data_IF_891425840217
#
_entry.id   IF_891425840217
#
_cell.length_a   1.000
_cell.length_b   1.000
_cell.length_c   1.000
_cell.angle_alpha   90.00
_cell.angle_beta   90.00
_cell.angle_gamma   90.00
#
_symmetry.space_group_name_H-M   'P 1'
#
loop_
_entity.id
_entity.type
_entity.pdbx_description
1 polymer ?
#
# COMPACT_ATOMS: atom_id res chain seq x y z
N UNK A 1 -24.90 17.80 7.50
CA UNK A 1 -26.66 18.46 8.08
C UNK A 1 -26.46 17.57 9.29
N UNK A 2 -26.95 18.13 10.02
CA UNK A 2 -27.04 17.42 12.02
C UNK A 2 -28.31 16.74 12.00
N UNK A 3 -28.35 15.21 12.64
CA UNK A 3 -29.00 14.45 12.74
C UNK A 3 -30.26 14.56 14.00
N UNK A 4 -29.74 15.88 15.08
CA UNK A 4 -30.62 16.28 15.98
C UNK A 4 -31.50 17.39 15.38
N UNK A 5 -30.95 18.28 14.71
CA UNK A 5 -31.31 19.79 14.46
C UNK A 5 -32.18 19.94 13.06
N UNK A 6 -32.12 19.19 12.39
CA UNK A 6 -32.25 18.94 11.10
C UNK A 6 -34.20 18.63 10.65
N UNK A 7 -34.79 19.38 10.11
CA UNK A 7 -36.08 18.66 9.32
C UNK A 7 -36.11 17.66 8.43
N UNK A 8 -37.31 17.09 8.25
CA UNK A 8 -37.42 15.69 7.30
C UNK A 8 -36.64 16.52 6.02
N UNK A 9 -37.49 17.75 5.12
CA UNK A 9 -37.24 18.41 4.05
C UNK A 9 -35.49 18.69 3.72
N UNK A 10 -34.71 19.25 5.07
CA UNK A 10 -33.34 19.04 4.92
C UNK A 10 -32.53 17.64 4.74
N UNK A 11 -33.41 16.46 5.48
CA UNK A 11 -32.58 15.63 5.43
C UNK A 11 -32.77 14.79 4.11
N UNK A 12 -33.96 15.22 3.27
CA UNK A 12 -34.34 14.48 1.98
C UNK A 12 -33.16 15.63 1.14
N UNK A 13 -32.59 16.56 0.96
CA UNK A 13 -31.70 17.23 0.58
C UNK A 13 -30.51 16.08 0.12
N UNK A 14 -30.41 15.42 0.90
CA UNK A 14 -28.90 14.33 0.92
C UNK A 14 -29.03 13.22 0.09
N UNK A 15 -28.22 12.95 -0.80
CA UNK A 15 -28.41 11.68 -1.52
C UNK A 15 -28.40 10.40 -1.72
N UNK A 16 -29.82 9.75 -1.77
CA UNK A 16 -30.19 9.01 -0.97
C UNK A 16 -31.06 8.41 0.34
N UNK A 17 -31.24 9.65 1.31
CA UNK A 17 -32.21 9.76 1.80
C UNK A 17 -33.58 10.10 0.60
N UNK A 18 -34.47 9.19 1.02
CA UNK A 18 -36.13 9.40 0.76
C UNK A 18 -36.95 9.89 1.93
N UNK A 19 -37.55 10.58 1.06
CA UNK A 19 -39.10 11.26 2.20
C UNK A 19 -39.24 10.27 3.49
N UNK A 20 -39.27 8.95 3.18
CA UNK A 20 -40.00 7.88 3.79
C UNK A 20 -38.79 7.68 5.06
N UNK A 21 -37.45 7.95 4.41
CA UNK A 21 -36.49 7.83 5.29
C UNK A 21 -35.82 8.76 6.36
N UNK A 22 -36.59 9.80 6.26
CA UNK A 22 -36.68 11.46 6.66
C UNK A 22 -37.33 11.41 7.88
N UNK A 23 -38.50 11.11 7.30
CA UNK A 23 -39.55 10.73 8.23
C UNK A 23 -39.26 9.88 9.34
N UNK A 24 -38.76 8.26 8.82
CA UNK A 24 -38.40 7.53 9.53
C UNK A 24 -37.26 7.78 10.78
N UNK A 25 -36.41 9.17 10.21
CA UNK A 25 -34.99 9.62 11.34
C UNK A 25 -35.57 10.33 12.55
N UNK A 26 -36.37 11.37 11.88
CA UNK A 26 -37.06 12.40 12.95
C UNK A 26 -38.10 11.84 13.70
N UNK A 27 -38.99 10.81 13.60
CA UNK A 27 -39.86 9.83 14.29
C UNK A 27 -38.60 9.13 15.35
N UNK A 28 -37.54 8.46 15.03
CA UNK A 28 -36.80 7.35 16.01
C UNK A 28 -36.65 8.57 16.96
N UNK A 29 -35.47 9.92 16.57
CA UNK A 29 -34.93 10.91 17.61
C UNK A 29 -36.16 11.27 18.76
N UNK A 30 -37.95 11.37 17.98
CA UNK A 30 -38.54 12.02 19.08
C UNK A 30 -38.92 10.80 20.04
N UNK A 31 -39.07 9.94 19.69
CA UNK A 31 -39.70 8.64 20.66
C UNK A 31 -38.62 7.87 21.19
N UNK A 32 -36.84 8.26 20.93
CA UNK A 32 -35.82 7.66 21.35
C UNK A 32 -35.18 8.35 21.92
N UNK A 33 -35.13 10.02 22.05
CA UNK A 33 -33.93 10.27 22.13
C UNK A 33 -33.04 10.61 21.37
N UNK A 34 -32.07 12.11 21.22
CA UNK A 34 -31.11 12.67 20.51
C UNK A 34 -30.03 11.41 20.34
N UNK A 35 -29.65 11.04 18.99
CA UNK A 35 -28.67 10.45 18.52
C UNK A 35 -27.16 11.20 19.07
N UNK A 36 -26.37 9.79 19.54
CA UNK A 36 -25.00 9.95 20.33
C UNK A 36 -23.88 9.97 19.45
N UNK A 37 -24.31 9.25 18.01
CA UNK A 37 -23.13 9.00 17.06
C UNK A 37 -24.03 9.20 15.40
N UNK A 38 -23.41 9.09 14.34
CA UNK A 38 -23.76 8.54 13.21
C UNK A 38 -24.04 7.48 13.13
N UNK A 39 -23.53 6.49 13.80
CA UNK A 39 -23.72 5.06 13.55
C UNK A 39 -25.17 4.56 14.10
N UNK A 40 -25.96 5.36 15.51
CA UNK A 40 -27.02 5.34 16.07
C UNK A 40 -28.16 5.11 14.80
N UNK A 41 -28.07 6.00 13.49
CA UNK A 41 -29.04 5.72 12.56
C UNK A 41 -29.26 3.92 11.61
N UNK A 42 -28.39 3.32 12.06
CA UNK A 42 -28.63 1.93 12.13
C UNK A 42 -29.68 1.03 12.75
N UNK A 43 -30.12 1.77 14.10
CA UNK A 43 -31.27 1.71 14.75
C UNK A 43 -32.68 1.84 14.06
N UNK A 44 -32.51 2.83 13.14
CA UNK A 44 -33.72 3.36 12.68
C UNK A 44 -34.54 2.34 11.69
N UNK A 45 -35.74 2.06 11.56
CA UNK A 45 -36.36 1.15 10.94
C UNK A 45 -36.12 1.38 9.28
N UNK A 46 -35.14 0.98 8.51
CA UNK A 46 -35.02 0.62 7.22
C UNK A 46 -33.59 1.61 6.52
N UNK A 47 -32.90 1.62 7.65
CA UNK A 47 -31.04 2.01 7.53
C UNK A 47 -30.88 1.12 7.70
N UNK A 48 -29.45 0.53 7.10
CA UNK A 48 -28.74 -0.56 7.34
C UNK A 48 -27.42 -0.01 7.47
N UNK A 49 -26.34 -0.72 8.44
CA UNK A 49 -25.16 -0.31 8.21
C UNK A 49 -24.11 0.48 7.53
N UNK A 50 -24.25 0.09 6.01
CA UNK A 50 -23.61 0.01 4.79
C UNK A 50 -24.22 1.55 4.15
N UNK A 51 -25.65 1.83 4.75
CA UNK A 51 -26.30 2.70 4.33
C UNK A 51 -25.91 3.97 4.77
N UNK A 52 -25.39 3.87 6.41
CA UNK A 52 -24.91 4.78 7.32
C UNK A 52 -23.66 5.80 7.07
N UNK A 53 -22.58 4.39 6.75
CA UNK A 53 -21.42 4.65 6.40
C UNK A 53 -21.42 5.47 4.71
N UNK A 54 -22.27 5.24 4.20
CA UNK A 54 -22.25 6.00 2.57
C UNK A 54 -22.57 7.76 3.28
N UNK A 55 -23.68 7.57 4.40
CA UNK A 55 -23.99 8.82 4.57
C UNK A 55 -23.54 9.81 5.45
N UNK A 56 -22.12 8.75 6.43
CA UNK A 56 -21.57 9.71 7.03
C UNK A 56 -21.07 11.08 6.74
N UNK A 57 -20.10 10.95 5.59
CA UNK A 57 -19.69 12.53 5.38
C UNK A 57 -20.52 13.59 5.14
N UNK A 58 -21.68 13.38 5.13
CA UNK A 58 -22.84 14.42 4.78
C UNK A 58 -23.40 14.84 5.96
N UNK A 59 -23.03 14.17 7.32
CA UNK A 59 -23.47 14.11 8.30
C UNK A 59 -23.23 14.39 9.41
N UNK A 60 -23.95 15.02 10.76
CA UNK A 60 -23.22 15.10 11.87
C UNK A 60 -24.28 15.01 13.01
N UNK A 61 -23.74 14.97 13.88
CA UNK A 61 -24.38 15.15 15.41
C UNK A 61 -23.96 15.90 16.45
N UNK A 62 -24.68 17.30 16.43
CA UNK A 62 -24.48 18.10 17.30
C UNK A 62 -24.90 18.07 18.46
N UNK A 63 -24.25 18.26 19.54
CA UNK A 63 -24.22 18.44 20.91
C UNK A 63 -25.23 19.51 20.81
N UNK A 64 -26.50 19.92 21.93
CA UNK A 64 -26.81 21.08 22.09
C UNK A 64 -25.76 21.26 23.19
N UNK A 65 -26.07 22.74 23.51
CA UNK A 65 -25.53 24.01 25.14
C UNK A 65 -26.22 23.01 25.91
N UNK A 66 -26.33 23.70 26.89
CA UNK A 66 -24.84 24.84 27.27
C UNK A 66 -24.33 24.94 28.66
N UNK A 67 -23.13 25.24 29.08
CA UNK A 67 -23.04 25.23 29.92
C UNK A 67 -21.27 26.22 29.95
N UNK A 68 -20.98 26.98 31.13
CA UNK A 68 -19.32 28.27 31.19
C UNK A 68 -18.74 27.51 31.96
N UNK A 69 -16.90 28.04 31.86
CA UNK A 69 -16.41 28.06 33.03
C UNK A 69 -14.98 27.38 33.08
N UNK A 70 -13.86 27.65 33.42
CA UNK A 70 -12.39 27.12 34.19
C UNK A 70 -11.08 27.19 33.46
N UNK A 71 -10.56 28.04 33.75
CA UNK A 71 -9.03 28.69 33.74
C UNK A 71 -8.08 27.55 33.56
N UNK A 72 -7.32 27.48 32.71
CA UNK A 72 -5.47 27.18 33.52
C UNK A 72 -5.25 25.32 32.31
N UNK A 73 -3.78 25.53 31.82
CA UNK A 73 -2.70 25.85 32.38
C UNK A 73 -2.06 25.57 31.15
N UNK A 74 -0.58 26.75 30.29
CA UNK A 74 -0.11 26.66 29.79
C UNK A 74 0.70 25.31 29.20
N UNK A 75 0.94 25.37 27.70
CA UNK A 75 2.44 24.67 26.85
C UNK A 75 2.91 25.40 26.04
N UNK A 76 3.96 24.96 25.64
CA UNK A 76 5.38 25.91 24.92
C UNK A 76 4.36 26.31 23.76
N UNK A 77 4.77 27.15 22.78
CA UNK A 77 4.06 27.59 21.36
C UNK A 77 4.81 26.87 20.41
N UNK A 78 3.74 26.47 19.55
CA UNK A 78 3.86 25.66 18.27
C UNK A 78 4.87 26.46 17.09
N UNK A 79 6.26 25.88 17.14
CA UNK A 79 6.67 26.67 16.05
C UNK A 79 6.55 27.25 14.72
N UNK A 80 6.04 28.41 14.36
CA UNK A 80 5.60 28.49 13.36
C UNK A 80 6.63 28.52 12.06
N UNK A 81 5.81 27.75 11.01
CA UNK A 81 6.56 28.08 9.56
C UNK A 81 6.56 29.39 9.45
N UNK A 82 7.63 29.66 8.03
CA UNK A 82 8.14 31.25 7.68
C UNK A 82 6.53 31.57 6.58
N UNK A 83 5.61 30.60 6.00
CA UNK A 83 4.99 30.70 5.04
C UNK A 83 3.33 30.92 4.79
N UNK A 84 3.18 30.40 6.43
CA UNK A 84 2.06 30.37 6.83
C UNK A 84 1.00 29.75 6.29
N UNK A 85 1.40 28.41 5.71
CA UNK A 85 -0.05 27.53 5.09
C UNK A 85 0.43 26.73 5.94
N UNK A 86 -0.99 26.49 6.57
CA UNK A 86 -1.67 25.32 7.67
C UNK A 86 -2.48 24.37 6.72
N UNK A 87 -1.61 23.30 6.47
CA UNK A 87 -1.85 22.19 5.51
C UNK A 87 -2.50 21.30 6.54
N UNK A 88 -3.56 20.65 5.80
CA UNK A 88 -4.61 20.18 6.69
C UNK A 88 -4.01 18.99 6.99
N UNK A 89 -3.97 18.28 7.85
CA UNK A 89 -3.44 16.98 8.59
C UNK A 89 -4.05 15.91 8.05
N UNK A 90 -3.57 14.54 7.51
CA UNK A 90 -4.04 13.63 7.09
C UNK A 90 -5.06 13.51 8.04
N UNK A 91 -6.02 13.19 7.91
CA UNK A 91 -7.21 12.77 9.04
C UNK A 91 -7.05 11.16 9.58
N UNK A 92 -6.16 10.48 9.03
CA UNK A 92 -5.32 9.07 9.23
C UNK A 92 -4.65 9.06 10.25
N UNK A 93 -4.23 10.53 11.07
CA UNK A 93 -3.10 10.78 11.98
C UNK A 93 -3.65 11.99 13.18
N UNK A 94 -4.51 11.54 13.91
CA UNK A 94 -5.00 12.25 14.77
C UNK A 94 -4.11 12.91 15.93
N UNK A 95 -4.47 14.01 16.58
CA UNK A 95 -3.36 14.32 17.80
C UNK A 95 -3.24 13.55 19.01
N UNK A 96 -4.15 12.72 19.45
CA UNK A 96 -4.16 11.16 20.31
C UNK A 96 -3.20 10.06 19.24
N UNK A 97 -2.07 10.57 18.83
CA UNK A 97 -0.99 9.25 18.76
C UNK A 97 -0.73 8.75 19.99
N UNK A 98 -0.95 7.06 20.22
CA UNK A 98 -0.38 6.19 21.17
C UNK A 98 1.21 6.41 21.34
N UNK A 99 1.70 6.50 22.90
CA UNK A 99 3.29 6.68 22.78
C UNK A 99 3.91 5.48 21.77
N UNK A 100 4.94 6.16 21.14
CA UNK A 100 5.89 5.30 20.25
C UNK A 100 6.05 3.74 20.05
N UNK A 101 5.65 3.54 19.50
CA UNK A 101 5.44 1.72 19.17
C UNK A 101 6.82 1.52 19.12
N UNK A 102 7.32 0.86 20.04
CA UNK A 102 8.86 0.58 19.98
C UNK A 102 9.30 -0.38 18.90
N UNK A 103 9.82 0.11 18.03
CA UNK A 103 10.59 -0.69 16.95
C UNK A 103 10.79 -2.16 17.09
N UNK A 104 10.17 -3.11 16.21
CA UNK A 104 10.81 -4.45 16.56
C UNK A 104 12.56 -4.93 16.82
N UNK A 105 12.63 -5.42 17.45
CA UNK A 105 14.49 -5.86 17.74
C UNK A 105 14.69 -6.90 16.35
N UNK A 106 15.30 -5.90 15.82
CA UNK A 106 15.28 -7.00 14.51
C UNK A 106 17.32 -7.90 14.21
N UNK A 107 17.54 -8.73 13.97
CA UNK A 107 18.37 -9.71 13.67
C UNK A 107 19.02 -8.92 12.74
N UNK A 108 20.58 -8.20 13.01
CA UNK A 108 20.79 -7.24 12.19
C UNK A 108 21.54 -8.23 10.88
N UNK A 109 21.21 -7.80 9.76
CA UNK A 109 21.98 -8.57 8.33
C UNK A 109 23.47 -8.71 7.90
N UNK A 110 24.21 -9.02 7.93
CA UNK A 110 25.91 -8.67 7.87
C UNK A 110 25.83 -8.60 6.17
N UNK A 111 25.25 -8.89 5.75
CA UNK A 111 25.61 -8.80 4.02
C UNK A 111 25.98 -10.30 3.59
N UNK A 112 26.38 -11.29 4.43
CA UNK A 112 27.14 -12.39 4.66
C UNK A 112 26.38 -13.69 4.88
N UNK A 113 26.04 -14.77 4.08
CA UNK A 113 25.31 -15.57 4.38
C UNK A 113 26.18 -17.12 4.06
N UNK A 114 26.77 -18.15 4.79
CA UNK A 114 26.96 -19.04 4.77
C UNK A 114 28.72 -18.82 4.08
N UNK A 115 29.36 -17.76 4.65
CA UNK A 115 30.58 -17.22 4.05
C UNK A 115 30.49 -16.72 2.42
N UNK A 116 29.56 -16.67 1.80
CA UNK A 116 29.58 -15.40 0.62
C UNK A 116 28.42 -14.17 1.09
N UNK A 117 28.99 -13.27 -0.06
CA UNK A 117 28.13 -12.21 0.09
C UNK A 117 27.05 -12.35 -0.59
N UNK A 118 26.05 -11.87 -0.03
CA UNK A 118 24.26 -11.79 0.19
C UNK A 118 23.81 -10.72 0.19
N UNK A 119 22.49 -10.33 -0.85
CA UNK A 119 21.44 -8.98 -0.80
C UNK A 119 20.50 -9.48 -0.33
N UNK A 120 19.50 -8.60 0.38
CA UNK A 120 18.18 -9.22 0.82
C UNK A 120 17.40 -8.08 -0.25
N UNK A 121 16.42 -8.95 -1.30
CA UNK A 121 15.53 -8.65 -1.98
C UNK A 121 13.94 -8.41 -1.44
N UNK A 122 13.48 -7.45 -1.14
CA UNK A 122 11.67 -7.37 -0.88
C UNK A 122 10.84 -6.99 -1.62
N UNK A 123 9.85 -6.97 -1.80
CA UNK A 123 9.03 -6.62 -2.45
C UNK A 123 7.71 -5.83 -1.25
N UNK A 124 7.05 -4.54 -1.36
CA UNK A 124 6.43 -3.54 -0.56
C UNK A 124 5.18 -3.03 -1.53
N UNK A 125 3.87 -3.34 -1.15
CA UNK A 125 2.80 -2.25 -1.40
C UNK A 125 2.97 -0.98 -0.46
N UNK A 126 3.20 -0.35 -1.11
CA UNK A 126 3.00 0.93 -0.30
C UNK A 126 1.82 2.14 -0.21
N UNK A 127 0.73 0.92 -0.66
CA UNK A 127 -0.49 1.55 -0.72
C UNK A 127 -1.12 3.20 -1.37
N UNK A 128 -1.52 3.46 -2.45
CA UNK A 128 -1.36 4.82 -2.89
C UNK A 128 0.13 5.56 -2.33
N UNK A 129 0.60 5.23 -3.32
CA UNK A 129 2.27 5.67 -2.85
C UNK A 129 2.91 7.27 -3.28
N UNK A 130 2.60 8.12 -3.10
CA UNK A 130 2.10 9.56 -3.52
C UNK A 130 3.53 10.30 -2.81
N UNK A 131 3.72 11.31 -3.68
CA UNK A 131 4.44 12.23 -3.05
C UNK A 131 4.18 13.47 -1.91
N UNK A 132 3.22 13.75 -1.83
CA UNK A 132 2.19 13.94 -0.63
C UNK A 132 2.50 12.91 0.54
N UNK A 133 2.29 11.59 0.33
CA UNK A 133 2.44 10.58 1.35
C UNK A 133 4.36 10.27 2.24
N UNK A 134 4.71 10.77 1.00
CA UNK A 134 5.89 11.10 1.68
C UNK A 134 6.65 12.35 2.10
N UNK A 135 6.20 13.55 1.69
CA UNK A 135 6.37 14.67 2.84
C UNK A 135 6.13 14.33 4.34
N UNK A 136 5.36 13.13 4.37
CA UNK A 136 4.50 13.20 5.57
C UNK A 136 6.26 12.20 6.32
N UNK A 137 6.81 12.88 7.16
CA UNK A 137 8.08 12.90 7.97
C UNK A 137 7.72 11.34 9.00
N UNK A 138 6.92 10.70 9.66
CA UNK A 138 6.48 9.65 9.95
C UNK A 138 6.52 8.51 8.69
N UNK A 139 6.11 9.00 8.12
CA UNK A 139 5.83 7.33 6.87
C UNK A 139 6.93 7.42 6.25
N UNK A 140 7.99 8.24 5.71
CA UNK A 140 9.35 8.39 5.28
C UNK A 140 10.30 7.65 6.36
N UNK A 141 10.24 8.27 7.53
CA UNK A 141 10.95 7.70 8.61
C UNK A 141 10.64 5.93 8.49
N UNK A 142 9.51 5.35 8.67
CA UNK A 142 9.10 3.96 8.94
C UNK A 142 9.52 3.35 7.65
N UNK A 143 9.41 3.37 6.41
CA UNK A 143 9.95 3.20 4.90
C UNK A 143 11.49 3.13 5.06
N UNK A 144 12.31 4.39 5.19
CA UNK A 144 13.51 4.23 5.29
C UNK A 144 13.84 3.44 6.67
N UNK A 145 13.80 3.48 7.87
CA UNK A 145 14.36 2.60 8.80
C UNK A 145 13.82 1.07 8.68
N UNK A 146 12.72 0.55 7.94
CA UNK A 146 12.35 -0.67 7.78
C UNK A 146 13.35 -1.24 7.44
N UNK A 147 14.15 -0.41 5.76
CA UNK A 147 14.76 -1.08 4.42
C UNK A 147 16.44 -1.09 5.40
N UNK A 148 16.60 -0.09 6.43
CA UNK A 148 18.07 -0.14 6.79
C UNK A 148 17.89 -0.99 8.56
N UNK A 149 16.92 -1.57 9.13
CA UNK A 149 16.83 -2.37 9.77
C UNK A 149 16.82 -4.15 9.56
N UNK A 150 16.02 -4.42 8.62
CA UNK A 150 16.11 -5.45 7.76
C UNK A 150 16.93 -5.64 7.02
N UNK A 151 18.27 -4.49 6.35
CA UNK A 151 19.18 -4.87 5.97
C UNK A 151 19.02 -5.14 4.37
N UNK A 152 17.25 -4.67 4.09
CA UNK A 152 16.93 -4.86 2.65
C UNK A 152 18.17 -4.04 1.36
N UNK A 153 18.52 -4.12 0.41
CA UNK A 153 19.08 -4.09 -0.45
C UNK A 153 18.73 -3.69 -1.70
N UNK A 154 17.48 -4.45 -2.23
CA UNK A 154 16.64 -4.14 -3.38
C UNK A 154 15.26 -4.35 -3.21
N UNK A 155 14.88 -3.25 -3.48
CA UNK A 155 13.06 -3.02 -2.97
C UNK A 155 12.32 -3.04 -4.37
N UNK A 156 11.29 -4.13 -4.42
CA UNK A 156 10.29 -3.56 -5.39
C UNK A 156 9.32 -2.46 -4.85
N UNK A 157 8.74 -1.61 -5.50
CA UNK A 157 6.94 -1.27 -5.14
C UNK A 157 6.31 -1.33 -5.77
N UNK A 158 4.84 -1.21 -5.20
CA UNK A 158 3.56 -1.72 -5.61
C UNK A 158 2.80 -0.49 -5.71
N UNK A 159 1.80 0.63 -6.27
CA UNK A 159 1.09 1.02 -6.09
C UNK A 159 1.80 2.38 -6.19
N UNK A 160 2.83 2.87 -6.62
CA UNK A 160 3.36 4.19 -6.88
C UNK A 160 2.11 5.20 -7.55
N UNK A 161 1.75 6.08 -6.70
CA UNK A 161 0.86 7.02 -7.67
C UNK A 161 1.16 8.20 -8.65
N UNK A 162 2.28 8.70 -8.08
CA UNK A 162 3.31 9.17 -8.78
C UNK A 162 4.89 9.24 -9.01
N UNK A 163 5.87 9.65 -9.87
CA UNK A 163 6.84 9.15 -10.02
C UNK A 163 8.14 9.64 -8.75
N UNK A 164 7.45 11.12 -7.94
CA UNK A 164 8.17 11.09 -7.58
C UNK A 164 8.06 10.94 -5.69
N UNK A 165 7.49 10.06 -5.33
CA UNK A 165 7.42 9.45 -4.18
C UNK A 165 8.51 8.54 -4.18
N UNK A 166 8.93 7.86 -4.78
CA UNK A 166 10.11 6.68 -4.75
C UNK A 166 11.51 7.56 -4.65
N UNK A 167 11.42 8.56 -5.54
CA UNK A 167 12.48 9.32 -5.31
C UNK A 167 12.79 10.49 -4.06
N UNK A 168 11.93 11.04 -3.28
CA UNK A 168 11.67 11.21 -2.18
C UNK A 168 12.47 10.54 -1.02
N UNK A 169 12.26 9.27 -0.94
CA UNK A 169 12.84 7.88 -0.33
C UNK A 169 14.20 7.85 -0.70
N UNK A 170 14.76 7.75 -1.63
CA UNK A 170 16.12 7.67 -2.01
C UNK A 170 16.87 8.97 -2.06
N UNK A 171 16.29 9.71 -2.19
CA UNK A 171 16.50 11.12 -1.39
C UNK A 171 17.13 11.16 -0.07
N UNK A 172 16.09 10.75 0.64
CA UNK A 172 16.32 10.63 2.23
C UNK A 172 16.92 9.41 2.39
N UNK A 173 17.15 8.59 1.87
CA UNK A 173 18.49 7.27 2.23
C UNK A 173 19.80 7.88 1.76
N UNK A 174 20.15 8.71 0.94
CA UNK A 174 21.22 9.36 0.66
C UNK A 174 21.37 10.69 0.95
N UNK A 175 20.33 11.69 1.65
CA UNK A 175 20.89 12.72 2.07
C UNK A 175 19.86 12.63 3.36
N UNK A 176 19.94 12.29 4.65
CA UNK A 176 18.77 11.94 5.67
C UNK A 176 18.20 13.12 6.24
N UNK A 177 17.60 13.91 6.18
CA UNK A 177 16.58 15.04 7.09
C UNK A 177 16.44 14.47 8.57
N UNK A 178 15.59 13.23 8.14
CA UNK A 178 15.09 12.80 9.49
C UNK A 178 16.40 11.92 10.53
N UNK A 179 16.20 13.06 11.46
CA UNK A 179 17.12 12.33 12.75
C UNK A 179 17.76 11.02 12.06
N UNK A 180 16.16 10.39 13.13
CA UNK A 180 16.54 8.85 13.10
C UNK A 180 16.95 7.85 11.81
N UNK A 181 16.93 8.56 10.88
CA UNK A 181 17.62 8.17 9.28
C UNK A 181 19.30 8.34 9.41
N UNK A 182 19.20 9.56 9.64
CA UNK A 182 21.05 9.91 9.84
C UNK A 182 21.59 9.79 10.72
N UNK A 183 21.35 9.46 12.17
CA UNK A 183 21.88 8.78 13.56
C UNK A 183 21.53 7.50 13.26
N UNK A 184 21.55 6.45 11.90
CA UNK A 184 21.12 5.28 12.09
C UNK A 184 22.77 4.49 11.76
N UNK A 185 23.39 3.45 12.54
CA UNK A 185 25.02 3.08 12.80
C UNK A 185 25.06 2.12 11.51
N UNK A 186 25.21 2.36 10.88
CA UNK A 186 25.92 1.67 9.33
C UNK A 186 26.73 2.29 8.30
N UNK A 187 27.36 2.18 7.38
CA UNK A 187 28.13 3.17 6.37
C UNK A 187 26.62 3.39 5.33
N UNK A 188 26.67 4.96 5.27
CA UNK A 188 25.69 5.54 4.15
C UNK A 188 25.57 4.90 2.94
N UNK A 189 24.83 4.73 1.86
CA UNK A 189 24.60 3.95 0.97
C UNK A 189 25.01 4.91 -0.24
N UNK A 190 24.77 3.92 -1.25
CA UNK A 190 24.78 4.66 -2.04
C UNK A 190 23.16 4.42 -3.76
N UNK A 191 22.07 4.62 -2.58
CA UNK A 191 20.99 4.14 -2.97
C UNK A 191 20.45 4.64 -4.57
N UNK A 192 19.67 4.41 -5.09
CA UNK A 192 19.02 4.37 -6.55
C UNK A 192 17.78 3.90 -6.86
N UNK A 193 17.12 4.69 -7.56
CA UNK A 193 15.80 4.60 -7.96
C UNK A 193 15.15 4.50 -9.22
N UNK A 194 14.43 3.66 -9.80
CA UNK A 194 13.54 3.59 -11.47
C UNK A 194 12.22 3.79 -11.07
N UNK A 195 11.69 3.97 -11.45
CA UNK A 195 9.79 4.20 -11.78
C UNK A 195 9.56 3.95 -13.23
N UNK A 196 8.95 3.01 -13.38
CA UNK A 196 8.14 2.80 -14.94
C UNK A 196 8.35 4.01 -15.57
N UNK A 197 8.07 4.02 -16.69
CA UNK A 197 8.28 5.37 -17.86
C UNK A 197 6.63 5.60 -18.16
N UNK A 198 5.85 4.32 -17.95
CA UNK A 198 4.73 4.48 -18.53
C UNK A 198 3.89 3.73 -16.85
N UNK A 199 2.33 4.12 -16.78
CA UNK A 199 1.79 3.32 -16.17
C UNK A 199 1.60 1.91 -15.87
N UNK A 200 1.66 1.31 -15.31
CA UNK A 200 1.47 -0.46 -14.98
C UNK A 200 -0.40 -0.74 -15.51
N UNK A 201 -0.88 -0.14 -14.65
CA UNK A 201 -2.26 -0.20 -14.69
C UNK A 201 -3.13 1.43 -14.07
N UNK A 202 -4.92 1.07 -13.91
CA UNK A 202 -5.12 2.29 -13.37
C UNK A 202 -4.68 1.96 -11.92
N UNK A 203 -5.24 2.61 -11.19
CA UNK A 203 -4.76 2.30 -9.79
C UNK A 203 -6.47 2.19 -8.98
N UNK A 204 -6.69 0.95 -8.49
CA UNK A 204 -7.98 0.38 -7.63
C UNK A 204 -7.91 1.68 -6.55
N UNK A 205 -9.27 1.50 -5.93
CA UNK A 205 -9.96 2.16 -5.10
C UNK A 205 -9.39 1.88 -4.17
N UNK A 206 -8.30 2.25 -3.83
CA UNK A 206 -8.16 2.59 -2.06
C UNK A 206 -9.17 3.22 -1.26
N UNK A 207 -9.50 3.14 -0.51
CA UNK A 207 -9.98 3.41 0.91
C UNK A 207 -9.68 5.13 1.13
N UNK A 208 -8.43 5.23 0.55
CA UNK A 208 -7.78 6.60 0.17
C UNK A 208 -9.04 7.89 -0.22
N UNK A 209 -9.67 8.98 0.30
CA UNK A 209 -10.54 9.41 -0.45
C UNK A 209 -9.45 10.86 -1.43
N UNK A 210 -8.09 10.71 -1.53
CA UNK A 210 -7.32 11.68 -2.34
C UNK A 210 -7.34 10.82 -3.87
N UNK A 211 -7.94 9.68 -3.88
CA UNK A 211 -7.62 8.56 -5.36
C UNK A 211 -8.89 9.28 -6.03
N UNK A 212 -8.37 9.80 -7.42
CA UNK A 212 -9.40 10.30 -8.37
C UNK A 212 -10.00 9.26 -9.22
N UNK A 213 -11.16 9.47 -9.34
CA UNK A 213 -11.69 8.74 -10.59
C UNK A 213 -10.49 8.58 -11.69
N UNK A 214 -10.36 7.14 -12.27
CA UNK A 214 -8.93 7.35 -13.31
C UNK A 214 -7.61 7.37 -13.38
N UNK A 215 -7.42 7.72 -11.76
CA UNK A 215 -6.04 7.93 -11.04
C UNK A 215 -5.37 6.42 -11.63
N UNK A 216 -4.23 6.27 -11.93
CA UNK A 216 -3.09 5.62 -12.78
C UNK A 216 -1.96 4.77 -11.70
N UNK A 217 -1.54 3.96 -11.76
CA UNK A 217 -0.66 3.67 -10.81
C UNK A 217 0.77 2.72 -11.60
N UNK A 218 2.06 3.13 -11.02
CA UNK A 218 3.31 2.93 -11.50
C UNK A 218 3.69 1.86 -10.43
N UNK A 219 4.88 0.92 -10.88
CA UNK A 219 5.47 0.34 -10.22
C UNK A 219 7.23 0.64 -10.49
N UNK A 220 8.09 0.58 -9.43
CA UNK A 220 9.21 0.93 -9.22
C UNK A 220 10.07 -0.11 -8.59
N UNK A 221 11.39 0.17 -8.54
CA UNK A 221 12.58 -0.44 -7.96
C UNK A 221 13.54 0.33 -7.00
N UNK A 222 13.84 0.50 -5.98
CA UNK A 222 14.65 1.16 -5.05
C UNK A 222 15.97 0.34 -4.38
N UNK A 223 17.16 0.48 -4.57
CA UNK A 223 18.08 -0.42 -4.66
C UNK A 223 19.63 0.49 -4.24
N UNK A 224 20.51 -0.36 -3.24
CA UNK A 224 21.59 0.16 -2.50
C UNK A 224 23.00 -0.28 -3.50
N UNK A 225 22.90 0.54 -4.41
CA UNK A 225 24.46 0.34 -5.32
C UNK A 225 25.58 0.18 -4.74
N UNK A 226 25.76 0.39 -3.37
CA UNK A 226 27.06 0.42 -3.14
C UNK A 226 27.40 -1.00 -2.51
N UNK A 227 25.71 -1.88 -2.22
CA UNK A 227 25.98 -3.48 -2.16
C UNK A 227 26.55 -3.96 -3.28
N UNK A 228 26.58 -3.38 -4.39
CA UNK A 228 27.30 -4.11 -6.03
C UNK A 228 26.06 -4.46 -6.51
N UNK A 229 24.84 -3.47 -6.23
CA UNK A 229 23.68 -4.13 -7.33
C UNK A 229 24.24 -3.31 -8.37
N UNK A 230 23.50 -3.45 -9.53
CA UNK A 230 23.81 -2.82 -10.57
C UNK A 230 22.35 -3.24 -11.68
N UNK A 231 21.36 -2.02 -11.82
CA UNK A 231 20.27 -2.20 -12.82
C UNK A 231 20.82 -2.10 -14.37
N UNK A 232 20.51 -3.73 -15.05
CA UNK A 232 20.97 -2.73 -16.79
C UNK A 232 20.00 -3.17 -17.71
N UNK A 233 18.58 -3.23 -17.16
CA UNK A 233 17.74 -2.63 -18.11
C UNK A 233 16.10 -3.12 -17.20
N UNK A 234 15.36 -1.89 -17.48
CA UNK A 234 13.50 -2.51 -17.27
C UNK A 234 12.94 -2.06 -18.44
N UNK A 235 11.29 -2.49 -17.74
CA UNK A 235 10.06 -2.15 -18.68
C UNK A 235 9.24 -2.75 -18.33
N UNK A 236 7.68 -2.55 -19.20
CA UNK A 236 6.88 -3.31 -18.97
C UNK A 236 6.40 -4.64 -19.68
N UNK A 237 6.16 -5.50 -19.31
CA UNK A 237 6.04 -6.69 -19.85
C UNK A 237 5.28 -7.05 -20.68
N UNK A 238 4.76 -7.98 -22.11
CA UNK A 238 3.60 -7.73 -22.97
C UNK A 238 2.97 -6.63 -23.26
N UNK A 239 3.38 -5.15 -22.74
CA UNK A 239 2.49 -4.08 -23.32
C UNK A 239 2.94 -3.88 -24.87
N UNK A 240 2.29 -5.02 -25.37
CA UNK A 240 2.55 -4.48 -27.14
C UNK A 240 1.34 -3.65 -27.58
N UNK A 241 1.42 -2.78 -28.68
CA UNK A 241 0.70 -1.51 -28.88
C UNK A 241 -0.75 -2.11 -29.50
N UNK A 242 -2.13 -2.20 -28.53
CA UNK A 242 -3.24 -2.95 -29.02
C UNK A 242 -3.64 -4.17 -28.07
N UNK A 243 -2.46 -4.41 -27.50
CA UNK A 243 -2.63 -6.05 -26.20
C UNK A 243 -3.67 -5.58 -25.22
N UNK A 244 -4.19 -6.25 -24.50
CA UNK A 244 -5.40 -5.44 -22.85
C UNK A 244 -4.77 -7.19 -22.16
N UNK A 245 -3.50 -7.99 -22.41
CA UNK A 245 -3.52 -9.14 -21.45
C UNK A 245 -3.74 -8.75 -19.57
N UNK A 246 -2.62 -8.11 -19.22
CA UNK A 246 -3.07 -7.64 -17.86
C UNK A 246 -3.76 -6.53 -17.63
N UNK A 247 -4.34 -6.40 -16.48
CA UNK A 247 -4.94 -5.13 -16.35
C UNK A 247 -4.03 -4.10 -15.58
N UNK A 248 -2.94 -4.81 -15.00
CA UNK A 248 -1.98 -4.27 -14.92
C UNK A 248 -0.46 -5.05 -15.25
N UNK A 249 0.08 -4.24 -16.11
CA UNK A 249 1.75 -5.02 -16.82
C UNK A 249 2.08 -5.21 -15.95
N UNK A 250 3.40 -6.26 -15.57
CA UNK A 250 4.18 -6.23 -14.95
C UNK A 250 5.22 -5.40 -15.03
N UNK A 251 6.07 -5.34 -14.08
CA UNK A 251 7.11 -4.19 -14.09
C UNK A 251 8.80 -4.83 -13.93
N UNK A 252 9.49 -5.17 -15.47
CA UNK A 252 10.79 -5.91 -15.24
C UNK A 252 12.26 -4.81 -14.69
N UNK A 253 12.56 -5.56 -13.83
CA UNK A 253 14.55 -4.88 -14.03
C UNK A 253 14.98 -6.30 -13.90
N UNK A 254 16.00 -5.86 -14.72
CA UNK A 254 17.10 -7.06 -14.80
C UNK A 254 18.53 -6.38 -14.23
N UNK A 255 18.83 -7.02 -13.49
CA UNK A 255 19.99 -7.02 -11.96
C UNK A 255 21.38 -7.30 -12.55
N UNK A 256 22.03 -7.14 -11.61
CA UNK A 256 22.98 -8.21 -11.33
C UNK A 256 23.57 -7.39 -10.21
N UNK A 257 24.54 -8.78 -9.84
CA UNK A 257 25.00 -8.33 -8.33
C UNK A 257 26.54 -9.00 -8.74
N UNK A 258 27.75 -8.41 -8.33
CA UNK A 258 29.08 -8.79 -8.86
C UNK A 258 29.39 -9.32 -10.26
N UNK A 259 29.15 -10.68 -10.33
CA UNK A 259 29.65 -12.01 -11.05
C UNK A 259 27.79 -12.20 -11.45
N UNK A 260 27.01 -12.23 -11.11
CA UNK A 260 26.02 -12.59 -11.25
C UNK A 260 24.63 -12.21 -11.87
N UNK A 261 23.90 -12.34 -12.19
CA UNK A 261 22.59 -11.72 -13.33
C UNK A 261 21.12 -12.00 -12.98
N UNK A 262 20.38 -11.51 -12.92
CA UNK A 262 18.68 -12.35 -12.69
C UNK A 262 17.67 -10.89 -12.92
N UNK A 263 16.72 -11.54 -12.54
CA UNK A 263 15.56 -10.96 -13.08
C UNK A 263 14.22 -10.35 -12.17
N UNK A 264 14.48 -9.71 -12.15
CA UNK A 264 13.34 -9.20 -10.74
C UNK A 264 11.58 -8.66 -12.04
N UNK A 265 10.46 -9.48 -11.58
CA UNK A 265 9.66 -9.41 -12.14
C UNK A 265 8.26 -8.94 -10.99
N UNK A 266 8.20 -7.04 -10.78
CA UNK A 266 7.59 -6.58 -9.84
C UNK A 266 6.06 -6.98 -10.65
N UNK A 267 5.53 -7.50 -9.64
CA UNK A 267 3.69 -8.03 -9.54
C UNK A 267 2.44 -7.23 -9.30
N UNK A 268 1.48 -6.96 -9.75
CA UNK A 268 0.30 -6.45 -8.81
C UNK A 268 -0.90 -6.76 -9.58
N UNK A 269 -1.06 -8.14 -9.37
CA UNK A 269 -2.70 -8.81 -9.63
C UNK A 269 -3.50 -8.07 -8.89
N UNK A 270 -4.71 -8.40 -9.27
CA UNK A 270 -6.35 -7.07 -8.84
C UNK A 270 -7.02 -7.94 -7.70
N UNK A 271 -6.41 -6.76 -6.69
CA UNK A 271 -7.54 -6.92 -5.34
C UNK A 271 -9.09 -6.98 -5.88
N UNK A 272 -9.39 -7.84 -4.90
CA UNK A 272 -11.19 -8.26 -4.73
C UNK A 272 -11.75 -7.60 -3.71
N UNK A 273 -12.74 -6.69 -4.12
CA UNK A 273 -14.02 -5.81 -3.54
C UNK A 273 -15.40 -6.10 -3.84
N UNK A 274 -14.84 -7.15 -2.51
CA UNK A 274 -16.42 -7.63 -1.83
C UNK A 274 -17.71 -7.81 -3.02
N UNK A 275 -17.75 -8.41 -3.88
CA UNK A 275 -18.50 -8.85 -5.08
C UNK A 275 -18.15 -10.17 -6.23
N UNK A 276 -19.26 -10.70 -6.86
CA UNK A 276 -18.89 -11.59 -7.68
C UNK A 276 -18.23 -11.61 -8.94
N UNK A 277 -18.80 -10.46 -9.80
CA UNK A 277 -18.27 -9.31 -10.81
C UNK A 277 -17.07 -9.25 -10.41
N UNK A 278 -16.34 -8.57 -9.27
CA UNK A 278 -14.88 -8.67 -8.90
C UNK A 278 -13.72 -9.68 -9.18
N UNK A 279 -14.17 -10.97 -8.43
CA UNK A 279 -14.02 -12.26 -8.76
C UNK A 279 -13.79 -12.59 -9.65
N UNK A 280 -14.44 -12.56 -10.49
CA UNK A 280 -14.13 -13.12 -11.96
C UNK A 280 -13.51 -11.88 -12.94
N UNK A 281 -13.29 -10.99 -12.81
CA UNK A 281 -12.13 -10.13 -12.96
C UNK A 281 -10.85 -10.46 -12.92
N UNK A 282 -10.48 -10.83 -11.40
CA UNK A 282 -9.49 -11.57 -10.85
C UNK A 282 -9.49 -12.36 -11.54
N UNK A 283 -10.24 -13.74 -11.58
CA UNK A 283 -9.74 -14.55 -12.30
C UNK A 283 -9.02 -14.73 -13.82
N UNK A 284 -9.75 -14.06 -14.66
CA UNK A 284 -9.54 -13.55 -15.80
C UNK A 284 -8.24 -12.85 -16.41
N UNK A 285 -7.78 -12.60 -14.63
CA UNK A 285 -6.30 -12.08 -15.02
C UNK A 285 -5.06 -12.81 -14.40
N UNK A 286 -5.42 -13.72 -13.31
CA UNK A 286 -5.03 -15.52 -13.44
C UNK A 286 -4.93 -16.23 -14.34
N UNK A 287 -5.93 -16.10 -14.37
CA UNK A 287 -5.89 -17.32 -15.98
C UNK A 287 -4.60 -16.76 -17.24
N UNK A 288 -4.18 -15.76 -16.62
CA UNK A 288 -3.20 -14.94 -17.94
C UNK A 288 -1.69 -15.29 -17.04
N UNK A 289 -1.62 -15.65 -15.98
CA UNK A 289 -0.41 -15.89 -15.39
C UNK A 289 0.08 -17.28 -16.14
N UNK A 290 0.16 -18.02 -16.90
CA UNK A 290 0.29 -19.18 -18.08
C UNK A 290 0.94 -18.00 -19.10
N UNK A 291 0.39 -17.18 -19.60
CA UNK A 291 0.46 -16.02 -20.29
C UNK A 291 1.81 -15.31 -20.04
N UNK A 292 2.17 -15.20 -18.85
CA UNK A 292 2.95 -14.43 -18.35
C UNK A 292 4.06 -15.02 -18.29
N UNK A 293 4.22 -16.11 -18.57
CA UNK A 293 5.27 -17.27 -18.34
C UNK A 293 5.98 -17.10 -19.84
N UNK A 294 4.95 -17.42 -20.93
CA UNK A 294 5.43 -16.97 -22.45
C UNK A 294 5.85 -15.94 -22.69
N UNK A 295 5.01 -14.70 -22.37
CA UNK A 295 5.90 -13.46 -22.47
C UNK A 295 6.64 -13.34 -21.43
N UNK A 296 7.28 -13.67 -20.50
CA UNK A 296 8.93 -13.74 -19.77
C UNK A 296 9.56 -14.35 -20.44
N UNK A 297 9.62 -15.63 -21.44
CA UNK A 297 10.76 -16.42 -21.87
C UNK A 297 10.48 -15.87 -23.21
N UNK A 298 9.12 -14.86 -23.90
CA UNK A 298 9.89 -14.45 -25.14
C UNK A 298 10.65 -13.23 -25.08
N UNK A 299 10.73 -12.67 -23.18
CA UNK A 299 11.49 -11.27 -23.18
C UNK A 299 12.33 -11.33 -22.67
N UNK A 300 13.49 -12.64 -21.86
CA UNK A 300 14.13 -13.04 -21.28
C UNK A 300 14.64 -14.12 -21.72
N UNK A 301 14.77 -14.84 -23.72
CA UNK A 301 15.14 -15.85 -24.28
C UNK A 301 16.87 -15.53 -23.64
N UNK A 302 17.41 -16.33 -22.47
CA UNK A 302 18.37 -17.00 -22.23
C UNK A 302 18.78 -16.49 -20.76
N UNK A 303 17.79 -15.99 -20.17
CA UNK A 303 18.15 -15.47 -18.70
C UNK A 303 17.18 -16.46 -18.11
N UNK A 304 17.62 -17.24 -16.68
CA UNK A 304 16.87 -18.28 -16.33
C UNK A 304 16.43 -18.11 -14.81
N UNK A 305 17.47 -17.30 -14.24
CA UNK A 305 17.59 -16.86 -13.26
C UNK A 305 16.57 -15.58 -12.46
N UNK A 306 15.29 -16.02 -12.85
CA UNK A 306 14.06 -15.16 -12.28
C UNK A 306 13.52 -15.50 -10.85
N UNK A 307 12.73 -14.12 -10.40
CA UNK A 307 12.14 -13.51 -8.91
C UNK A 307 10.79 -13.34 -9.82
N UNK A 308 9.60 -13.78 -9.11
CA UNK A 308 8.30 -13.11 -10.11
C UNK A 308 7.89 -12.56 -8.08
N UNK A 309 7.95 -11.56 -7.96
CA UNK A 309 7.61 -10.53 -6.62
C UNK A 309 6.63 -9.67 -6.59
N UNK A 310 5.66 -9.54 -5.48
CA UNK A 310 4.66 -8.26 -5.41
C UNK A 310 3.36 -8.95 -5.02
N UNK A 311 2.13 -8.24 -4.97
CA UNK A 311 1.14 -8.73 -4.41
C UNK A 311 0.45 -9.63 -5.22
N UNK A 312 -0.12 -10.66 -5.21
CA UNK A 312 -0.66 -11.15 -6.04
C UNK A 312 -2.21 -11.44 -5.78
N UNK A 313 -2.64 -10.89 -4.33
CA UNK A 313 -4.23 -10.59 -4.08
C UNK A 313 -4.45 -12.58 -3.41
N UNK A 314 -3.44 -12.95 -3.72
CA UNK A 314 -3.55 -14.75 -2.85
C UNK A 314 -2.66 -15.28 -2.42
N UNK A 315 -2.89 -16.57 -1.57
CA UNK A 315 -2.21 -17.23 -0.62
C UNK A 315 -1.10 -17.96 -1.58
N UNK A 316 -0.22 -18.13 -1.48
CA UNK A 316 0.84 -19.17 -2.50
C UNK A 316 0.68 -20.59 -2.37
N UNK A 317 -0.30 -21.59 -1.66
CA UNK A 317 -0.89 -22.91 -2.11
C UNK A 317 -2.54 -22.66 -3.02
N UNK A 318 -3.07 -21.39 -3.32
CA UNK A 318 -3.98 -21.73 -4.02
C UNK A 318 -3.96 -22.56 -5.49
N UNK A 319 -4.99 -22.49 -6.13
CA UNK A 319 -4.93 -23.48 -7.54
C UNK A 319 -4.63 -22.56 -8.56
N UNK A 320 -4.64 -21.41 -8.36
CA UNK A 320 -4.69 -20.21 -9.11
C UNK A 320 -3.16 -20.09 -9.65
N UNK A 321 -2.04 -20.49 -8.87
CA UNK A 321 -0.16 -21.06 -9.23
C UNK A 321 -0.35 -22.05 -9.41
N UNK A 322 -1.08 -23.20 -9.68
CA UNK A 322 -0.56 -24.31 -10.12
C UNK A 322 0.05 -24.10 -11.57
N UNK A 323 0.02 -23.42 -12.38
CA UNK A 323 0.61 -22.83 -13.47
C UNK A 323 2.02 -22.58 -12.98
N UNK A 324 2.28 -21.86 -12.30
CA UNK A 324 3.67 -21.84 -11.76
C UNK A 324 4.44 -22.97 -11.07
N UNK A 325 3.60 -23.98 -10.06
CA UNK A 325 3.90 -25.17 -9.49
C UNK A 325 4.20 -25.97 -10.65
N UNK A 326 3.64 -26.44 -11.47
CA UNK A 326 3.95 -27.13 -12.52
C UNK A 326 5.03 -27.00 -13.56
N UNK A 327 5.35 -25.48 -13.57
CA UNK A 327 6.50 -24.86 -14.11
C UNK A 327 7.75 -24.88 -13.48
N UNK A 328 7.85 -25.81 -11.48
CA UNK A 328 8.86 -25.72 -11.06
C UNK A 328 8.55 -24.44 -10.52
N UNK A 329 8.16 -23.54 -10.15
CA UNK A 329 8.52 -22.43 -9.72
C UNK A 329 8.12 -22.36 -7.92
N UNK A 330 8.61 -22.07 -6.99
CA UNK A 330 8.48 -22.00 -5.32
C UNK A 330 8.68 -20.47 -5.17
N UNK A 331 7.18 -20.99 -4.21
CA UNK A 331 7.03 -19.75 -3.11
C UNK A 331 8.33 -19.86 -2.08
N UNK A 332 9.27 -18.45 -1.78
CA UNK A 332 9.96 -18.34 -0.31
C UNK A 332 8.65 -17.92 0.71
N UNK A 333 7.89 -17.49 0.41
CA UNK A 333 6.44 -17.17 1.50
C UNK A 333 5.48 -18.43 1.94
N UNK A 334 5.72 -18.45 3.24
CA UNK A 334 4.92 -19.88 3.23
C UNK A 334 3.22 -19.22 3.92
N UNK A 335 2.25 -19.55 3.13
CA UNK A 335 0.29 -19.56 3.14
C UNK A 335 0.33 -19.26 4.27
N UNK A 336 0.93 -20.07 5.44
CA UNK A 336 0.49 -19.31 6.93
C UNK A 336 0.97 -18.11 6.95
N UNK A 337 2.19 -17.53 6.31
CA UNK A 337 2.68 -15.66 7.01
C UNK A 337 1.75 -14.84 6.16
N UNK A 338 0.98 -14.28 7.15
CA UNK A 338 0.68 -13.25 7.02
C UNK A 338 1.02 -11.87 6.49
N UNK A 339 1.10 -11.39 5.32
CA UNK A 339 1.67 -10.00 4.45
C UNK A 339 1.10 -8.98 4.39
N UNK A 340 -0.50 -9.00 4.86
CA UNK A 340 -1.35 -7.89 5.04
C UNK A 340 -1.42 -7.26 6.21
N UNK A 341 -1.35 -5.96 6.17
CA UNK A 341 -1.68 -5.41 7.45
C UNK A 341 -2.60 -4.45 7.37
N UNK A 342 -3.11 -4.08 8.58
CA UNK A 342 -4.48 -2.74 8.90
C UNK A 342 -4.43 -2.04 10.01
N UNK A 343 -5.04 -0.63 9.74
CA UNK A 343 -5.22 -0.17 11.70
C UNK A 343 -6.27 -1.00 12.11
N UNK A 344 -7.01 -2.00 11.65
CA UNK A 344 -7.83 -2.51 12.41
C UNK A 344 -7.46 -4.08 12.93
N UNK A 345 -6.24 -4.55 11.98
CA UNK A 345 -5.95 -5.43 12.29
C UNK A 345 -4.14 -5.45 12.20
N UNK A 346 -3.34 -5.32 13.43
CA UNK A 346 -1.81 -4.95 12.94
C UNK A 346 -1.12 -6.39 12.56
N UNK A 347 -1.52 -7.64 13.06
CA UNK A 347 -0.99 -8.92 13.27
C UNK A 347 -1.34 -9.57 12.03
N UNK A 348 -2.23 -8.88 10.80
CA UNK A 348 -2.36 -9.40 9.45
C UNK A 348 -3.47 -10.68 9.61
N UNK A 349 -3.60 -11.05 8.31
CA UNK A 349 -4.73 -12.46 8.36
C UNK A 349 -4.87 -13.02 6.69
N UNK A 350 -3.99 -12.29 6.26
CA UNK A 350 -3.75 -13.00 4.97
C UNK A 350 -2.55 -13.17 4.44
N UNK A 351 -2.22 -14.24 3.24
CA UNK A 351 -1.22 -14.13 2.52
C UNK A 351 -1.61 -13.10 1.64
N UNK A 352 -0.88 -12.20 0.70
CA UNK A 352 -1.07 -11.81 -0.59
C UNK A 352 0.22 -11.64 -1.22
N UNK A 353 1.01 -10.79 -0.94
CA UNK A 353 2.26 -10.71 -1.38
C UNK A 353 3.36 -12.04 -1.13
N UNK A 354 3.93 -12.43 -2.22
CA UNK A 354 4.52 -13.43 -2.47
C UNK A 354 5.73 -13.03 -3.28
N UNK A 355 6.77 -13.80 -2.92
CA UNK A 355 7.99 -14.65 -4.08
C UNK A 355 8.35 -15.94 -4.39
N UNK A 356 8.40 -15.76 -5.90
CA UNK A 356 8.24 -17.18 -6.32
C UNK A 356 9.63 -17.21 -7.23
N UNK A 357 10.91 -18.43 -6.78
CA UNK A 357 11.89 -18.66 -7.55
C UNK A 357 11.96 -19.69 -8.49
N UNK A 358 12.04 -19.16 -10.18
CA UNK A 358 12.34 -20.13 -10.81
C UNK A 358 13.43 -21.48 -10.50
N UNK A 359 12.86 -22.41 -11.20
CA UNK A 359 13.97 -23.73 -10.98
C UNK A 359 15.07 -23.27 -11.05
N UNK A 360 16.04 -22.24 -11.41
CA UNK A 360 17.54 -22.36 -11.42
C UNK A 360 17.42 -21.01 -10.20
N UNK A 361 16.69 -20.20 -10.05
CA UNK A 361 17.00 -19.15 -8.95
C UNK A 361 16.77 -19.69 -7.65
N UNK A 362 16.25 -20.99 -7.29
CA UNK A 362 16.30 -21.76 -6.42
C UNK A 362 17.76 -21.98 -5.68
N UNK A 363 18.47 -22.07 -6.91
CA UNK A 363 20.06 -22.19 -6.20
C UNK A 363 20.88 -20.69 -5.46
N UNK A 364 20.11 -19.79 -5.65
CA UNK A 364 20.55 -18.68 -4.96
C UNK A 364 20.38 -18.49 -3.64
N UNK A 365 19.00 -19.15 -3.70
CA UNK A 365 18.21 -18.47 -1.97
C UNK A 365 18.66 -19.65 -1.22
N UNK A 366 19.37 -18.58 0.04
CA UNK A 366 20.37 -19.34 1.00
C UNK A 366 19.99 -18.62 2.67
N UNK A 367 18.70 -17.32 2.94
CA UNK A 367 18.29 -17.53 4.45
C UNK A 367 18.21 -15.87 3.93
#
# INVERSE_FOLDING_TARGET
>A
VDLNAASEAQLTTIKGIGTKTAANIVAYRTANGPFQTVDDLAKVKGISAAFVDRLRPSLTVGGGGEGAGGTGDGGPPAVIAPDGLCYPTCPCLGPDFPAPIPRPQVESFSGVVRGRPAVRVASWNLQCCSADKMDNNGVREVVCLTLLEQGIKLLAVQELADKVALQKLCAELNAPSLRSVRDWPRPQGDWRCVVSENPTGPMYQCACAYVRPQSMEYAGFLWDASSGLELLSEGLVGKKKGSKHFARYPYLGYFKAGRFDFTLVNVHLKATGLGNAELEKLQLEIMKLPQLLDLLEEHLSGEKDTLLLGDFNLTPDASDFDALRSQGFKSCVPADVFTNISIKNLSGSKSYDNVWLSPAAQGLYTG
#
